data_IF_318209360496
#
_entry.id   IF_318209360496
#
_cell.length_a   1.000
_cell.length_b   1.000
_cell.length_c   1.000
_cell.angle_alpha   90.00
_cell.angle_beta   90.00
_cell.angle_gamma   90.00
#
_symmetry.space_group_name_H-M   'P 1'
#
loop_
_entity.id
_entity.type
_entity.pdbx_description
1 polymer ?
#
# COMPACT_ATOMS: atom_id res chain seq x y z
N UNK A 1 44.42 13.91 36.58
CA UNK A 1 45.60 14.68 36.03
C UNK A 1 45.65 14.74 34.77
N UNK A 2 44.91 16.05 34.18
CA UNK A 2 45.59 17.40 33.24
C UNK A 2 46.35 16.50 32.00
N UNK A 3 45.82 16.22 30.64
CA UNK A 3 46.52 16.09 29.44
C UNK A 3 46.37 17.74 28.95
N UNK A 4 47.61 18.19 29.26
CA UNK A 4 48.79 19.14 28.34
C UNK A 4 50.48 18.68 27.65
N UNK A 5 50.12 19.32 26.44
CA UNK A 5 49.79 20.11 25.33
C UNK A 5 50.97 20.15 24.21
N UNK A 6 50.79 20.91 23.60
CA UNK A 6 52.04 21.73 22.48
C UNK A 6 52.33 20.49 21.31
N UNK A 7 52.62 20.55 20.85
CA UNK A 7 52.88 22.07 19.34
C UNK A 7 52.51 21.55 18.21
N UNK A 8 51.96 22.16 16.98
CA UNK A 8 52.39 22.64 16.02
C UNK A 8 54.13 22.43 15.08
N UNK A 9 54.26 22.82 13.54
CA UNK A 9 53.49 23.32 12.69
C UNK A 9 54.35 22.39 11.37
N UNK A 10 53.67 22.66 10.45
CA UNK A 10 54.40 23.03 9.25
C UNK A 10 53.44 23.27 8.22
N UNK A 11 53.45 24.87 7.29
CA UNK A 11 52.47 25.30 7.07
C UNK A 11 53.25 25.03 5.44
N UNK A 12 52.49 25.59 4.69
CA UNK A 12 52.63 26.28 3.12
C UNK A 12 52.76 25.04 1.67
N UNK A 13 51.67 24.82 1.08
CA UNK A 13 51.71 25.57 -0.33
C UNK A 13 49.89 26.03 -1.28
N UNK A 14 50.49 27.08 -1.57
CA UNK A 14 49.08 27.79 -2.08
C UNK A 14 48.92 27.03 -3.47
N UNK A 15 47.80 26.72 -3.78
CA UNK A 15 46.92 26.24 -5.05
C UNK A 15 45.66 26.41 -5.04
N UNK A 16 45.44 27.49 -5.89
CA UNK A 16 44.23 27.99 -5.88
C UNK A 16 43.08 27.37 -7.05
N UNK A 17 42.52 26.54 -6.38
CA UNK A 17 40.97 26.29 -7.33
C UNK A 17 40.12 26.66 -6.74
N UNK A 18 39.20 27.35 -6.90
CA UNK A 18 38.12 27.68 -6.95
C UNK A 18 37.05 26.70 -7.47
N UNK A 19 36.96 25.65 -6.85
CA UNK A 19 36.33 24.62 -7.52
C UNK A 19 35.23 24.82 -7.28
N UNK A 20 34.55 25.85 -8.48
CA UNK A 20 33.02 26.01 -9.03
C UNK A 20 31.91 25.10 -7.61
N UNK A 21 31.11 26.00 -7.00
CA UNK A 21 29.66 25.59 -6.82
C UNK A 21 29.07 24.83 -8.83
N UNK A 22 29.74 23.72 -8.47
CA UNK A 22 28.71 22.62 -8.97
C UNK A 22 27.55 22.24 -7.65
N UNK A 23 26.75 23.37 -7.86
CA UNK A 23 25.42 22.41 -6.58
C UNK A 23 25.00 21.42 -8.03
N UNK A 24 25.95 20.32 -7.48
CA UNK A 24 24.96 19.27 -7.77
C UNK A 24 23.11 19.49 -7.82
N UNK A 25 23.06 19.49 -8.59
CA UNK A 25 21.33 19.71 -8.46
C UNK A 25 21.20 17.83 -8.03
N UNK A 26 21.27 17.92 -6.57
CA UNK A 26 20.56 17.13 -5.91
C UNK A 26 19.09 17.55 -6.84
N UNK A 27 19.02 16.99 -7.63
CA UNK A 27 17.05 16.33 -7.78
C UNK A 27 16.98 15.55 -6.82
N UNK A 28 16.63 16.43 -5.71
CA UNK A 28 15.23 15.36 -4.69
C UNK A 28 14.11 15.57 -5.88
N UNK A 29 14.26 14.66 -6.29
CA UNK A 29 13.10 13.65 -6.63
C UNK A 29 12.00 14.48 -5.79
N UNK A 30 11.51 14.98 -5.92
CA UNK A 30 10.28 14.77 -5.06
C UNK A 30 10.20 13.44 -4.68
N UNK A 31 9.98 12.31 -3.94
CA UNK A 31 9.02 11.44 -3.83
C UNK A 31 7.83 12.13 -4.50
N UNK A 32 7.53 11.59 -5.71
CA UNK A 32 6.55 11.89 -6.99
C UNK A 32 5.33 11.27 -5.34
N UNK A 33 4.45 12.23 -4.68
CA UNK A 33 3.44 11.57 -4.06
C UNK A 33 3.11 11.21 -5.72
N UNK A 34 3.01 9.91 -5.57
CA UNK A 34 1.94 9.07 -6.26
C UNK A 34 0.95 9.49 -6.96
N UNK A 35 0.31 9.93 -8.16
CA UNK A 35 -0.37 10.94 -8.29
C UNK A 35 -1.93 10.39 -8.08
N UNK A 36 -2.54 10.68 -7.42
CA UNK A 36 -4.06 11.07 -7.23
C UNK A 36 -4.83 9.51 -7.36
N UNK A 37 -4.04 8.17 -7.68
CA UNK A 37 -4.91 6.97 -7.45
C UNK A 37 -5.91 6.20 -6.55
N UNK A 38 -6.98 6.49 -7.39
CA UNK A 38 -8.28 6.30 -6.65
C UNK A 38 -8.72 4.77 -6.84
N UNK A 39 -9.18 4.73 -5.60
CA UNK A 39 -10.41 3.80 -5.74
C UNK A 39 -11.85 4.21 -5.56
N UNK A 40 -12.52 3.68 -6.66
CA UNK A 40 -13.96 3.85 -6.73
C UNK A 40 -14.03 5.83 -6.66
N UNK A 41 -13.03 6.69 -6.92
CA UNK A 41 -13.03 7.75 -6.72
C UNK A 41 -13.13 8.19 -5.30
N UNK A 42 -12.14 7.60 -4.85
CA UNK A 42 -11.87 8.03 -3.08
C UNK A 42 -9.83 8.19 -3.61
N UNK A 43 -9.62 9.05 -2.90
CA UNK A 43 -8.22 8.94 -2.91
C UNK A 43 -7.56 7.89 -1.75
N UNK A 44 -6.69 7.57 -2.69
CA UNK A 44 -5.69 6.23 -1.62
C UNK A 44 -5.31 7.08 -0.62
N UNK A 45 -5.14 6.06 0.63
CA UNK A 45 -4.34 6.15 1.91
C UNK A 45 -3.29 5.51 1.73
N UNK A 46 -3.33 4.67 1.06
CA UNK A 46 -1.76 3.30 0.87
C UNK A 46 -1.74 3.41 -1.20
N UNK A 47 -1.09 3.31 -1.69
CA UNK A 47 -0.65 3.23 -3.51
C UNK A 47 0.68 2.11 -3.25
N UNK A 48 0.36 0.98 -3.94
CA UNK A 48 1.54 -0.17 -4.24
C UNK A 48 2.27 -0.07 -5.31
N UNK A 49 2.80 -1.06 -5.74
CA UNK A 49 3.54 -1.64 -7.17
C UNK A 49 2.71 -2.43 -8.09
N UNK A 50 2.75 -2.70 -9.46
CA UNK A 50 2.91 -2.81 -10.15
C UNK A 50 3.13 -4.51 -10.01
N UNK A 51 3.85 -4.87 -8.70
CA UNK A 51 4.36 -6.37 -8.62
C UNK A 51 4.21 -6.55 -6.85
N UNK A 52 4.21 -7.88 -6.35
CA UNK A 52 3.41 -8.39 -5.16
C UNK A 52 4.36 -7.07 -4.16
N UNK A 53 3.08 -7.01 -3.47
CA UNK A 53 2.97 -5.77 -2.03
C UNK A 53 2.45 -6.64 -1.25
N UNK A 54 2.87 -6.23 0.24
CA UNK A 54 1.91 -6.69 1.53
C UNK A 54 1.63 -5.41 1.98
N UNK A 55 0.43 -5.55 2.58
CA UNK A 55 -0.42 -4.37 2.88
C UNK A 55 -0.89 -4.91 4.38
N UNK A 56 -0.59 -3.63 5.42
CA UNK A 56 -0.53 -4.38 7.00
C UNK A 56 -1.60 -2.88 7.31
N UNK A 57 -2.98 -3.10 7.19
CA UNK A 57 -3.87 -1.16 8.16
C UNK A 57 -3.63 -1.15 9.08
N UNK A 58 -4.32 -0.29 9.95
CA UNK A 58 -4.49 -0.27 11.14
C UNK A 58 -6.11 -0.17 11.51
N UNK A 59 -5.87 0.44 12.61
CA UNK A 59 -7.83 1.23 12.79
C UNK A 59 -7.89 2.41 12.32
N UNK A 60 -9.03 2.40 11.68
CA UNK A 60 -10.07 3.66 10.67
C UNK A 60 -10.02 3.03 9.54
N UNK A 61 -10.47 4.02 8.68
CA UNK A 61 -10.87 3.94 7.18
C UNK A 61 -9.44 4.09 6.80
N UNK A 62 -9.42 2.98 6.26
CA UNK A 62 -8.09 3.03 4.71
C UNK A 62 -8.74 2.92 3.39
N UNK A 63 -8.09 3.77 2.28
CA UNK A 63 -8.36 3.48 1.05
C UNK A 63 -7.14 2.96 0.27
N UNK A 64 -6.98 1.50 -0.21
CA UNK A 64 -5.99 0.99 -0.21
C UNK A 64 -6.26 0.63 -2.14
N UNK A 65 -4.53 0.98 -2.90
CA UNK A 65 -5.15 0.77 -3.79
C UNK A 65 -3.32 0.04 -4.31
N UNK A 66 -3.35 -1.62 -4.38
CA UNK A 66 -2.10 -2.36 -4.65
C UNK A 66 -1.80 -2.64 -6.26
N UNK A 67 -2.55 -1.74 -7.15
CA UNK A 67 -2.41 -1.99 -8.65
C UNK A 67 -2.26 -3.24 -9.54
N UNK A 68 -1.41 -4.32 -8.89
CA UNK A 68 -1.43 -5.24 -9.64
C UNK A 68 -0.20 -6.49 -8.89
N UNK A 69 0.55 -7.62 -9.26
CA UNK A 69 0.83 -8.42 -8.38
C UNK A 69 0.18 -9.15 -8.05
N UNK A 70 0.95 -9.97 -7.04
CA UNK A 70 0.02 -11.49 -6.16
C UNK A 70 0.20 -10.32 -4.34
N UNK A 71 -1.00 -10.13 -4.30
CA UNK A 71 -0.71 -8.96 -3.37
C UNK A 71 -0.73 -9.32 -2.13
N UNK A 72 -0.83 -9.66 -0.53
CA UNK A 72 -1.02 -9.28 0.55
C UNK A 72 -1.53 -8.56 1.53
N UNK A 73 -3.19 -8.41 1.43
CA UNK A 73 -3.66 -7.20 1.99
C UNK A 73 -4.64 -7.64 3.52
N UNK A 74 -4.05 -7.16 4.42
CA UNK A 74 -4.73 -6.70 5.38
C UNK A 74 -5.06 -5.55 5.77
N UNK A 75 -6.48 -5.11 5.81
CA UNK A 75 -6.68 -4.21 5.62
C UNK A 75 -6.56 -3.43 7.46
N UNK A 76 -6.66 -4.34 8.65
CA UNK A 76 -6.95 -4.24 9.82
C UNK A 76 -8.78 -3.53 9.99
N UNK A 77 -9.02 -3.16 11.54
CA UNK A 77 -10.42 -2.68 11.81
C UNK A 77 -10.49 -1.22 11.30
N UNK A 78 -11.94 -1.08 10.43
CA UNK A 78 -12.03 -0.15 10.01
C UNK A 78 -12.96 0.22 8.96
N UNK A 79 -13.57 1.00 7.84
CA UNK A 79 -14.43 0.79 6.74
C UNK A 79 -13.99 0.65 5.89
N UNK A 80 -12.83 0.25 5.24
CA UNK A 80 -12.07 0.23 4.43
C UNK A 80 -12.59 -0.04 2.94
N UNK A 81 -11.84 0.60 1.88
CA UNK A 81 -12.20 0.74 0.44
C UNK A 81 -10.69 -0.11 -0.39
N UNK A 82 -10.52 -1.12 -0.77
CA UNK A 82 -9.80 -2.36 -1.08
C UNK A 82 -9.85 -2.38 -2.75
N UNK A 83 -8.46 -1.81 -3.92
CA UNK A 83 -8.89 -1.71 -4.96
C UNK A 83 -7.92 -2.61 -5.32
N UNK A 84 -7.24 -4.06 -5.02
CA UNK A 84 -5.98 -5.01 -5.65
C UNK A 84 -5.58 -5.01 -6.52
N UNK A 85 -6.20 -4.96 -7.55
CA UNK A 85 -5.86 -4.30 -9.02
C UNK A 85 -5.86 -5.69 -10.07
N UNK A 86 -4.73 -6.34 -9.83
CA UNK A 86 -4.35 -7.11 -11.29
C UNK A 86 -3.21 -8.26 -10.40
N UNK A 87 -3.92 -9.60 -10.53
CA UNK A 87 -3.05 -11.05 -10.41
C UNK A 87 -3.79 -11.66 -9.39
N UNK A 88 -3.06 -12.42 -8.73
CA UNK A 88 -3.76 -13.29 -7.63
C UNK A 88 -3.28 -12.60 -6.47
N UNK A 89 -4.89 -12.00 -5.68
CA UNK A 89 -4.62 -11.32 -4.53
C UNK A 89 -5.48 -11.78 -3.39
N UNK A 90 -4.83 -11.68 -1.76
CA UNK A 90 -5.41 -12.41 -0.94
C UNK A 90 -5.64 -11.35 -0.42
N UNK A 91 -7.07 -11.30 0.39
CA UNK A 91 -7.08 -9.43 1.14
C UNK A 91 -8.34 -9.95 2.02
N UNK A 92 -8.13 -9.56 3.66
CA UNK A 92 -8.82 -9.62 4.84
C UNK A 92 -9.34 -8.33 5.16
N UNK A 93 -10.23 -8.05 5.01
CA UNK A 93 -11.26 -6.80 6.04
C UNK A 93 -11.26 -6.55 7.30
N UNK A 94 -10.93 -7.42 7.76
CA UNK A 94 -10.49 -7.57 9.69
C UNK A 94 -12.14 -7.14 10.24
N UNK A 95 -12.33 -5.96 10.76
CA UNK A 95 -13.13 -5.78 11.43
C UNK A 95 -13.94 -4.11 11.00
N UNK A 96 -15.41 -4.29 10.33
CA UNK A 96 -15.70 -2.90 9.78
C UNK A 96 -16.71 -3.32 8.80
N UNK A 97 -17.15 -1.99 8.53
CA UNK A 97 -17.81 -2.57 6.67
C UNK A 97 -17.24 -2.31 5.73
N UNK A 98 -16.56 -3.38 5.28
CA UNK A 98 -15.56 -3.12 4.11
C UNK A 98 -16.14 -3.21 2.30
N UNK A 99 -15.42 -2.31 1.45
CA UNK A 99 -15.64 -2.69 0.17
C UNK A 99 -14.39 -3.23 -0.50
N UNK A 100 -14.62 -4.38 -1.43
CA UNK A 100 -13.09 -5.13 -1.17
C UNK A 100 -13.29 -5.40 -3.08
N UNK A 101 -12.44 -4.71 -3.91
CA UNK A 101 -12.08 -5.00 -5.39
C UNK A 101 -11.31 -5.84 -5.51
N UNK A 102 -11.37 -7.51 -5.92
CA UNK A 102 -10.02 -8.02 -6.45
C UNK A 102 -9.44 -7.50 -7.67
N UNK A 103 -10.93 -6.74 -8.43
CA UNK A 103 -10.56 -6.49 -10.13
C UNK A 103 -10.12 -7.61 -11.18
N UNK A 104 -8.84 -8.15 -10.74
CA UNK A 104 -8.20 -9.12 -11.93
C UNK A 104 -7.54 -9.98 -11.56
N UNK A 105 -8.01 -11.31 -12.05
CA UNK A 105 -6.93 -12.60 -11.58
C UNK A 105 -7.76 -13.14 -10.70
N UNK A 106 -7.28 -14.05 -10.06
CA UNK A 106 -8.25 -14.87 -9.30
C UNK A 106 -7.58 -14.56 -7.99
N UNK A 107 -9.02 -14.28 -7.18
CA UNK A 107 -8.95 -13.31 -5.76
C UNK A 107 -9.47 -14.41 -4.73
N UNK A 108 -8.92 -14.13 -3.70
CA UNK A 108 -9.10 -14.55 -1.98
C UNK A 108 -9.52 -13.73 -1.12
N UNK A 109 -11.18 -13.49 -1.11
CA UNK A 109 -11.38 -12.02 0.17
C UNK A 109 -12.34 -12.87 0.88
N UNK A 110 -11.91 -12.47 2.39
CA UNK A 110 -12.35 -12.45 3.31
C UNK A 110 -12.95 -11.38 4.32
N UNK A 111 -14.23 -10.71 4.37
CA UNK A 111 -15.04 -9.92 5.01
C UNK A 111 -14.69 -9.79 6.09
N UNK A 112 -14.54 -10.93 7.15
CA UNK A 112 -14.44 -11.07 8.54
C UNK A 112 -15.82 -10.39 8.91
N UNK A 113 -15.60 -9.28 9.78
CA UNK A 113 -16.49 -8.60 10.39
C UNK A 113 -17.25 -7.73 10.23
N UNK A 114 -18.47 -7.49 9.57
CA UNK A 114 -19.14 -6.58 9.45
C UNK A 114 -20.25 -6.97 8.64
N UNK A 115 -20.98 -5.60 7.67
CA UNK A 115 -21.66 -5.70 6.70
C UNK A 115 -20.77 -5.50 5.01
N UNK A 116 -20.32 -6.34 4.92
CA UNK A 116 -19.67 -6.58 3.64
C UNK A 116 -19.48 -6.46 1.80
N UNK A 117 -19.01 -5.57 1.18
CA UNK A 117 -19.36 -5.88 -0.08
C UNK A 117 -17.72 -6.22 -1.28
N UNK A 118 -17.66 -7.81 -1.36
CA UNK A 118 -16.68 -8.15 -1.49
C UNK A 118 -17.05 -8.70 -3.39
N UNK A 119 -16.21 -7.77 -4.39
CA UNK A 119 -16.38 -8.21 -5.79
C UNK A 119 -15.08 -8.38 -6.42
N UNK A 120 -15.65 -9.63 -6.67
CA UNK A 120 -13.79 -10.48 -7.24
C UNK A 120 -13.53 -9.73 -8.75
N UNK A 121 -14.33 -9.26 -9.80
CA UNK A 121 -14.17 -8.78 -10.99
C UNK A 121 -13.69 -9.74 -12.23
N UNK A 122 -13.07 -9.44 -12.61
CA UNK A 122 -12.23 -10.43 -13.75
C UNK A 122 -11.20 -11.44 -13.73
N UNK A 123 -12.08 -12.71 -12.98
CA UNK A 123 -11.27 -13.57 -13.00
C UNK A 123 -12.23 -15.15 -13.46
N UNK A 124 -11.24 -16.35 -13.01
CA UNK A 124 -11.93 -17.19 -13.44
C UNK A 124 -12.58 -17.75 -12.58
N UNK A 125 -12.04 -17.72 -11.19
CA UNK A 125 -11.82 -17.87 -9.79
C UNK A 125 -11.78 -16.70 -8.61
N UNK A 126 -12.60 -16.32 -8.21
CA UNK A 126 -12.66 -15.37 -7.31
C UNK A 126 -13.05 -15.92 -5.96
N UNK A 127 -13.03 -16.00 -5.52
CA UNK A 127 -13.18 -16.87 -3.87
C UNK A 127 -13.57 -15.69 -2.78
N UNK A 128 -15.14 -15.85 -2.32
CA UNK A 128 -15.51 -13.87 -1.62
C UNK A 128 -15.94 -15.05 -0.63
N UNK A 129 -15.26 -14.58 0.85
CA UNK A 129 -16.08 -15.23 2.39
C UNK A 129 -16.45 -13.91 2.74
N UNK A 130 -17.85 -13.83 2.92
CA UNK A 130 -18.20 -13.12 3.94
C UNK A 130 -18.36 -12.77 5.40
N UNK A 131 -18.36 -13.92 5.99
CA UNK A 131 -17.98 -14.07 7.18
C UNK A 131 -19.03 -14.13 8.25
N UNK A 132 -19.19 -13.20 9.40
CA UNK A 132 -19.91 -12.22 10.33
C UNK A 132 -20.49 -11.04 9.79
N UNK A 133 -21.80 -11.60 8.87
CA UNK A 133 -22.50 -10.19 8.89
C UNK A 133 -23.86 -10.23 7.80
N UNK A 134 -24.11 -9.40 7.25
CA UNK A 134 -24.53 -9.60 6.13
C UNK A 134 -24.06 -8.67 4.42
N UNK A 135 -23.74 -9.79 4.26
CA UNK A 135 -22.17 -9.72 2.90
C UNK A 135 -23.14 -9.54 2.00
N UNK A 136 -22.24 -8.49 0.94
CA UNK A 136 -22.79 -8.46 -0.43
C UNK A 136 -21.75 -8.63 -1.75
N UNK A 137 -21.72 -10.56 -1.78
CA UNK A 137 -20.45 -10.84 -2.87
C UNK A 137 -21.15 -10.42 -4.36
N UNK A 138 -20.08 -10.90 -5.34
CA UNK A 138 -19.88 -10.85 -6.73
C UNK A 138 -18.90 -11.41 -6.84
N UNK A 139 -18.63 -12.84 -6.49
CA UNK A 139 -17.52 -13.65 -7.63
C UNK A 139 -17.79 -15.07 -7.86
N UNK A 140 -17.05 -15.65 -8.41
CA UNK A 140 -17.55 -17.17 -9.05
C UNK A 140 -17.59 -17.72 -7.64
N UNK A 141 -16.96 -17.98 -6.87
CA UNK A 141 -17.07 -18.68 -5.50
C UNK A 141 -17.51 -17.97 -4.29
N UNK A 142 -18.37 -17.81 -3.75
CA UNK A 142 -19.66 -17.06 -2.81
C UNK A 142 -19.60 -18.20 -1.37
N UNK A 143 -18.92 -17.85 -0.50
CA UNK A 143 -19.45 -18.50 0.89
C UNK A 143 -19.95 -17.30 2.26
N UNK A 144 -21.20 -17.82 2.83
CA UNK A 144 -21.63 -16.66 3.59
C UNK A 144 -22.23 -15.20 2.91
N UNK A 145 -22.30 -15.00 1.98
CA UNK A 145 -22.69 -13.71 1.06
C UNK A 145 -24.26 -13.70 1.40
N UNK A 146 -24.93 -13.37 2.67
CA UNK A 146 -26.24 -13.58 2.47
C UNK A 146 -26.75 -12.12 2.13
N UNK A 147 -27.83 -12.09 1.25
CA UNK A 147 -28.46 -10.94 0.28
C UNK A 147 -29.90 -10.74 0.97
#
# INVERSE_FOLDING_TARGET
MTFTSRSARRAVLAGSAALLCAAASLSLATPSIAGGETCRGEQATFVGTPGRDVFNGGPGRDVVVTLGGNDDIDAGGGNDLICAGGGRDEIDGDAGNDEMYGQGGNDEMDGQSGDDTLIGGRGDRDDADGEIGFDTCNAEIEDQCEA
#
